data_IF_541104547353
#
_entry.id   IF_541104547353
#
_cell.length_a   1.000
_cell.length_b   1.000
_cell.length_c   1.000
_cell.angle_alpha   90.00
_cell.angle_beta   90.00
_cell.angle_gamma   90.00
#
_symmetry.space_group_name_H-M   'P 1'
#
loop_
_entity.id
_entity.type
_entity.pdbx_description
1 polymer ?
#
# COMPACT_ATOMS: atom_id res chain seq x y z
N UNK A 1 1.47 19.34 9.92
CA UNK A 1 0.27 19.10 9.23
C UNK A 1 0.24 17.75 9.16
N UNK A 2 -0.90 16.86 9.56
CA UNK A 2 -0.56 15.44 8.88
C UNK A 2 -0.84 15.63 7.56
N UNK A 3 -0.30 14.34 6.84
CA UNK A 3 -0.09 13.78 5.66
C UNK A 3 -1.83 12.79 6.03
N UNK A 4 -2.14 12.73 4.90
CA UNK A 4 -3.40 11.54 4.43
C UNK A 4 -3.49 10.58 4.66
N UNK A 5 -1.75 9.98 4.43
CA UNK A 5 -1.18 8.65 4.82
C UNK A 5 -1.31 8.44 6.53
N UNK A 6 -0.68 9.86 6.70
CA UNK A 6 -0.28 9.32 8.31
C UNK A 6 -2.06 9.39 9.05
N UNK A 7 -3.18 9.99 8.48
CA UNK A 7 -4.15 9.64 9.27
C UNK A 7 -5.24 8.33 9.31
N UNK A 8 -5.12 7.72 7.39
CA UNK A 8 -5.43 6.93 7.14
C UNK A 8 -4.55 5.30 8.07
N UNK A 9 -3.02 5.70 8.64
CA UNK A 9 -2.26 4.20 8.48
C UNK A 9 -1.58 4.36 10.14
N UNK A 10 -1.30 5.60 10.91
CA UNK A 10 -0.61 6.73 11.33
C UNK A 10 -1.04 5.79 12.81
N UNK A 11 -2.01 4.88 13.07
CA UNK A 11 -2.47 4.06 14.33
C UNK A 11 -2.04 2.91 14.58
N UNK A 12 -1.87 2.35 12.86
CA UNK A 12 -1.16 0.93 12.34
C UNK A 12 0.12 0.67 13.44
N UNK A 13 0.27 -0.64 14.08
CA UNK A 13 1.69 -0.71 14.72
C UNK A 13 2.92 -0.58 13.45
N UNK A 14 4.34 -0.03 14.53
CA UNK A 14 5.43 -0.48 13.49
C UNK A 14 5.47 -1.51 12.71
N UNK A 15 6.25 -1.91 11.24
CA UNK A 15 6.39 -3.08 10.89
C UNK A 15 5.12 -3.87 10.15
N UNK A 16 4.33 -3.27 10.16
CA UNK A 16 2.79 -3.12 9.45
C UNK A 16 3.03 -2.97 7.90
N UNK A 17 2.86 -4.29 7.24
CA UNK A 17 2.58 -4.40 6.16
C UNK A 17 1.18 -3.39 5.13
N UNK A 18 1.50 -3.19 4.27
CA UNK A 18 0.08 -3.01 3.11
C UNK A 18 0.58 -3.61 1.94
N UNK A 19 -0.90 -3.57 0.97
CA UNK A 19 -0.87 -4.14 0.18
C UNK A 19 -1.55 -3.08 -0.96
N UNK A 20 -0.72 -3.30 -2.16
CA UNK A 20 -1.20 -2.00 -3.64
C UNK A 20 -2.37 -2.86 -4.36
N UNK A 21 -3.43 -2.29 -4.63
CA UNK A 21 -4.82 -2.95 -5.29
C UNK A 21 -3.70 -2.95 -6.82
N UNK A 22 -3.15 -2.03 -7.10
CA UNK A 22 -3.00 -1.81 -8.65
C UNK A 22 -2.18 -2.91 -8.83
N UNK A 23 -0.73 -2.70 -8.35
CA UNK A 23 0.25 -3.71 -8.64
C UNK A 23 0.47 -4.98 -7.65
N UNK A 24 -0.40 -5.15 -7.10
CA UNK A 24 -0.61 -6.81 -5.77
C UNK A 24 0.74 -6.89 -5.48
N UNK A 25 1.33 -5.80 -4.90
CA UNK A 25 2.60 -5.82 -4.53
C UNK A 25 2.49 -5.90 -3.03
N UNK A 26 2.82 -6.21 -1.98
CA UNK A 26 2.89 -5.89 -0.49
C UNK A 26 4.15 -5.07 -0.28
N UNK A 27 4.15 -4.15 0.80
CA UNK A 27 5.31 -3.16 1.37
C UNK A 27 5.21 -2.74 2.70
N UNK A 28 6.09 -1.95 3.75
CA UNK A 28 6.28 -1.23 4.52
C UNK A 28 5.01 -0.35 4.53
N UNK A 29 4.50 -0.06 5.63
CA UNK A 29 3.45 1.39 5.45
C UNK A 29 4.40 2.39 5.71
N UNK A 30 4.94 2.44 5.92
CA UNK A 30 6.21 3.97 5.62
C UNK A 30 6.69 4.01 4.38
N UNK A 31 6.57 3.02 3.08
CA UNK A 31 7.28 3.29 1.87
C UNK A 31 6.50 3.49 1.37
N UNK A 32 6.48 4.80 0.44
CA UNK A 32 5.68 5.42 -0.41
C UNK A 32 6.32 6.44 -0.79
N UNK A 33 5.54 7.38 -2.24
CA UNK A 33 6.50 7.95 -3.12
C UNK A 33 5.44 9.46 -2.71
N UNK A 34 6.13 10.28 -2.65
CA UNK A 34 5.73 11.20 -2.87
C UNK A 34 6.31 12.47 -4.17
N UNK A 35 5.30 12.02 -5.10
CA UNK A 35 4.93 13.10 -6.37
C UNK A 35 4.35 14.65 -6.21
N UNK A 36 5.00 15.41 -7.06
CA UNK A 36 4.10 16.63 -7.00
C UNK A 36 3.32 16.44 -8.53
N UNK A 37 1.90 16.75 -8.97
CA UNK A 37 1.13 17.24 -9.42
C UNK A 37 0.76 18.43 -9.55
N UNK A 38 0.11 18.88 -10.80
CA UNK A 38 -0.06 20.15 -11.22
C UNK A 38 -1.83 21.08 -10.60
N UNK A 39 -2.39 19.81 -11.08
CA UNK A 39 -3.56 20.33 -10.87
C UNK A 39 -4.23 19.18 -9.33
N UNK A 40 -3.16 18.28 -9.04
CA UNK A 40 -3.32 17.53 -7.35
C UNK A 40 -2.80 18.14 -6.46
N UNK A 41 -1.46 18.51 -6.59
CA UNK A 41 -0.33 19.03 -5.76
C UNK A 41 0.50 18.02 -5.29
N UNK A 42 0.96 17.79 -3.97
CA UNK A 42 1.39 16.56 -3.41
C UNK A 42 0.22 15.51 -3.23
N UNK A 43 1.32 14.47 -4.09
CA UNK A 43 0.36 12.73 -4.31
C UNK A 43 1.43 12.11 -3.53
N UNK A 44 1.11 10.74 -2.80
CA UNK A 44 1.29 9.79 -2.00
C UNK A 44 1.01 8.78 -2.71
N UNK A 45 1.91 8.20 -3.59
CA UNK A 45 2.11 7.17 -4.16
C UNK A 45 2.67 5.61 -4.19
N UNK A 46 2.17 4.58 -4.35
CA UNK A 46 2.76 3.36 -4.13
C UNK A 46 4.08 3.17 -4.06
N UNK A 47 4.90 3.22 -3.19
CA UNK A 47 6.40 2.96 -3.41
C UNK A 47 7.33 2.70 -4.67
N UNK A 48 6.66 1.53 -5.54
CA UNK A 48 7.04 0.95 -7.07
C UNK A 48 7.03 1.81 -7.77
N UNK A 49 8.08 2.15 -8.83
CA UNK A 49 7.74 3.20 -9.65
C UNK A 49 7.41 2.29 -10.96
N UNK A 50 6.51 1.40 -11.04
CA UNK A 50 6.49 0.95 -11.99
C UNK A 50 4.92 0.61 -11.59
N UNK A 51 4.08 0.97 -10.95
CA UNK A 51 2.94 1.63 -10.31
C UNK A 51 2.54 3.36 -10.02
N UNK A 52 0.89 2.88 -10.37
CA UNK A 52 0.64 4.22 -10.54
C UNK A 52 -0.76 5.03 -9.40
N UNK A 53 -0.48 3.23 -8.43
CA UNK A 53 -1.14 3.51 -7.47
C UNK A 53 -1.42 4.28 -6.58
N UNK A 54 -2.32 4.92 -5.51
CA UNK A 54 -2.69 6.51 -4.89
C UNK A 54 -2.35 5.65 -3.35
N UNK A 55 -1.37 6.10 -2.70
CA UNK A 55 -0.65 4.73 -1.40
C UNK A 55 -1.81 5.00 -0.20
N UNK A 56 -2.88 5.99 -0.34
CA UNK A 56 -3.97 5.80 0.69
C UNK A 56 -5.13 5.34 0.00
N UNK A 57 -5.63 5.72 -0.67
CA UNK A 57 -7.00 4.90 -1.76
C UNK A 57 -6.88 3.59 -2.05
N UNK A 58 -5.51 3.41 -2.57
CA UNK A 58 -5.36 1.76 -2.97
C UNK A 58 -4.39 0.88 -2.41
N UNK A 59 -3.91 1.17 -1.23
CA UNK A 59 -3.72 0.57 0.08
C UNK A 59 -4.44 -0.18 0.66
N UNK A 60 -4.20 -1.16 1.37
CA UNK A 60 -5.40 -1.98 2.09
C UNK A 60 -4.29 -2.81 2.80
N UNK A 61 -4.73 -2.58 4.28
CA UNK A 61 -3.57 -3.18 5.22
C UNK A 61 -3.77 -4.70 4.87
N UNK A 62 -2.58 -5.62 5.56
CA UNK A 62 -1.89 -6.82 5.09
C UNK A 62 -2.83 -7.69 5.94
N UNK A 63 -3.70 -7.48 7.09
CA UNK A 63 -4.10 -8.63 7.76
C UNK A 63 -5.67 -8.12 7.05
N UNK A 64 -6.12 -7.01 6.57
CA UNK A 64 -7.19 -7.38 5.93
C UNK A 64 -7.50 -8.16 4.71
N UNK A 65 -5.99 -7.59 3.75
CA UNK A 65 -6.08 -8.84 2.48
C UNK A 65 -6.15 -10.14 3.17
N UNK A 66 -5.13 -10.75 4.02
CA UNK A 66 -4.88 -11.95 4.10
C UNK A 66 -6.80 -12.83 5.10
N UNK A 67 -7.42 -11.53 5.42
CA UNK A 67 -8.83 -11.78 5.47
C UNK A 67 -9.56 -12.63 4.32
N UNK A 68 -9.48 -11.99 3.65
CA UNK A 68 -10.34 -12.20 2.51
C UNK A 68 -9.56 -13.88 1.75
N UNK A 69 -8.09 -13.58 1.43
CA UNK A 69 -7.14 -14.77 1.53
C UNK A 69 -6.49 -15.18 1.79
N UNK A 70 -7.38 -15.98 2.95
CA UNK A 70 -6.26 -17.21 3.92
C UNK A 70 -4.98 -17.84 3.57
N UNK A 71 -4.59 -17.96 2.05
CA UNK A 71 -4.10 -18.43 1.62
C UNK A 71 -2.25 -17.90 1.59
N UNK A 72 -2.80 -16.20 1.77
CA UNK A 72 -1.32 -15.35 2.06
C UNK A 72 -0.80 -15.81 3.29
N UNK A 73 0.50 -15.75 3.17
CA UNK A 73 1.83 -15.87 4.47
C UNK A 73 1.04 -14.88 5.49
N UNK A 74 1.11 -15.18 6.85
CA UNK A 74 1.25 -14.35 8.27
C UNK A 74 1.91 -12.94 7.55
N UNK A 75 3.39 -13.03 7.13
CA UNK A 75 4.27 -11.76 7.14
C UNK A 75 4.91 -12.03 5.37
N UNK A 76 4.08 -10.86 4.93
CA UNK A 76 4.39 -11.09 3.59
C UNK A 76 5.81 -10.72 3.00
N UNK A 77 6.47 -10.92 2.19
CA UNK A 77 8.04 -10.41 1.76
C UNK A 77 7.63 -9.07 0.73
N UNK A 78 8.45 -8.23 1.27
CA UNK A 78 8.25 -6.87 0.17
C UNK A 78 8.76 -6.67 -0.94
N UNK A 79 7.96 -6.10 -1.69
CA UNK A 79 7.84 -6.25 -3.23
C UNK A 79 7.27 -7.73 -4.18
N UNK A 80 7.10 -8.55 -3.25
CA UNK A 80 6.63 -9.60 -3.75
C UNK A 80 5.03 -9.44 -4.41
N UNK A 81 4.95 -9.73 -5.50
CA UNK A 81 3.10 -9.91 -6.00
C UNK A 81 2.05 -11.22 -5.13
N UNK A 82 0.79 -10.39 -5.28
CA UNK A 82 0.01 -11.16 -4.28
C UNK A 82 -1.16 -10.87 -5.15
N UNK A 83 -1.23 -12.16 -6.27
CA UNK A 83 -2.41 -12.09 -7.23
C UNK A 83 -3.81 -12.30 -6.19
N UNK A 84 -4.73 -11.03 -6.31
CA UNK A 84 -6.35 -10.87 -5.89
C UNK A 84 -7.21 -10.98 -6.95
N UNK A 85 -6.93 -10.77 -8.34
CA UNK A 85 -7.60 -10.86 -9.41
C UNK A 85 -7.22 -12.06 -10.12
N UNK A 86 -8.32 -13.00 -10.54
CA UNK A 86 -7.96 -14.28 -11.11
C UNK A 86 -7.62 -13.55 -12.49
N UNK A 87 -6.32 -13.87 -13.36
CA UNK A 87 -5.90 -13.90 -14.61
C UNK A 87 -6.29 -14.30 -15.42
#
# INVERSE_FOLDING_TARGET
>A
MQTEREKMFGDLPEGTFLYCIHCEKAYPKDKYRVMSDIDFGLMQMCPYDDCDGDAVMDAWEWDRIRSEHPEYPEIPEEGKEYPMYSK
#
